data_IF_922257693914
#
_entry.id   IF_922257693914
#
_cell.length_a   1.000
_cell.length_b   1.000
_cell.length_c   1.000
_cell.angle_alpha   90.00
_cell.angle_beta   90.00
_cell.angle_gamma   90.00
#
_symmetry.space_group_name_H-M   'P 1'
#
loop_
_entity.id
_entity.type
_entity.pdbx_description
1 polymer ?
#
# COMPACT_ATOMS: atom_id res chain seq x y z
N UNK A 1 -2.75 -38.23 -54.19
CA UNK A 1 -1.93 -38.74 -53.16
C UNK A 1 -0.80 -37.97 -52.73
N UNK A 2 -0.62 -37.73 -51.58
CA UNK A 2 0.28 -36.59 -51.18
C UNK A 2 1.66 -37.27 -50.65
N UNK A 3 2.47 -37.70 -51.67
CA UNK A 3 3.45 -39.16 -51.06
C UNK A 3 4.89 -38.28 -51.10
N UNK A 4 5.25 -37.26 -50.47
CA UNK A 4 5.91 -36.15 -50.92
C UNK A 4 6.36 -35.32 -49.62
N UNK A 5 6.38 -35.80 -48.38
CA UNK A 5 6.52 -35.02 -47.12
C UNK A 5 7.42 -33.68 -47.18
N UNK A 6 8.80 -33.81 -48.10
CA UNK A 6 9.63 -32.83 -48.11
C UNK A 6 9.02 -31.69 -49.49
N UNK A 7 8.32 -32.02 -49.92
CA UNK A 7 7.49 -31.14 -50.60
C UNK A 7 6.49 -29.97 -49.98
N UNK A 8 6.27 -30.94 -48.72
CA UNK A 8 5.46 -29.85 -47.95
C UNK A 8 5.66 -28.94 -46.84
N UNK A 9 6.95 -29.10 -46.72
CA UNK A 9 8.22 -28.37 -45.97
C UNK A 9 8.20 -27.08 -47.23
N UNK A 10 8.24 -27.05 -48.48
CA UNK A 10 8.28 -25.88 -49.45
C UNK A 10 7.15 -25.31 -49.70
N UNK A 11 6.01 -25.97 -49.69
CA UNK A 11 4.50 -25.59 -50.33
C UNK A 11 4.05 -24.81 -48.90
N UNK A 12 4.37 -25.13 -47.65
CA UNK A 12 4.48 -24.20 -46.46
C UNK A 12 5.36 -23.36 -46.22
N UNK A 13 4.98 -22.16 -47.18
CA UNK A 13 5.16 -20.50 -47.16
C UNK A 13 5.06 -20.30 -45.78
N UNK A 14 5.81 -19.67 -45.17
CA UNK A 14 6.01 -19.49 -43.93
C UNK A 14 4.60 -19.01 -43.36
N UNK A 15 4.03 -19.84 -42.29
CA UNK A 15 2.87 -19.94 -41.94
C UNK A 15 1.95 -18.18 -41.76
N UNK A 16 2.94 -17.38 -41.30
CA UNK A 16 3.02 -16.20 -40.97
C UNK A 16 3.12 -15.35 -41.92
N UNK A 17 3.04 -15.64 -43.31
CA UNK A 17 3.42 -14.62 -44.79
C UNK A 17 1.73 -14.57 -45.66
N UNK A 18 1.10 -16.11 -45.13
CA UNK A 18 0.16 -16.64 -45.07
C UNK A 18 -0.87 -15.16 -45.40
N UNK A 19 -1.96 -15.00 -46.89
CA UNK A 19 -2.55 -14.17 -46.35
C UNK A 19 -3.91 -14.78 -45.34
N UNK A 20 -3.92 -15.53 -44.98
CA UNK A 20 -5.52 -15.73 -44.59
C UNK A 20 -4.61 -15.48 -42.63
N UNK A 21 -3.05 -15.74 -42.38
CA UNK A 21 -2.42 -15.51 -41.36
C UNK A 21 -2.69 -13.61 -41.17
N UNK A 22 -2.46 -13.10 -42.23
CA UNK A 22 -2.23 -11.96 -42.15
C UNK A 22 -3.67 -11.03 -42.17
N UNK A 23 -4.64 -11.48 -42.84
CA UNK A 23 -5.92 -11.26 -42.27
C UNK A 23 -6.54 -11.46 -41.19
N UNK A 24 -6.46 -12.25 -40.73
CA UNK A 24 -6.68 -12.95 -39.18
C UNK A 24 -5.63 -11.71 -38.19
N UNK A 25 -4.37 -11.62 -38.58
CA UNK A 25 -3.97 -10.74 -37.54
C UNK A 25 -4.49 -9.53 -37.46
N UNK A 26 -4.96 -8.68 -39.25
CA UNK A 26 -5.66 -7.53 -39.24
C UNK A 26 -7.09 -7.73 -38.53
N UNK A 27 -7.56 -8.77 -38.64
CA UNK A 27 -9.21 -8.81 -37.78
C UNK A 27 -8.81 -8.64 -36.24
N UNK A 28 -7.59 -9.61 -35.72
CA UNK A 28 -7.44 -9.10 -34.22
C UNK A 28 -6.81 -7.74 -33.88
N UNK A 29 -5.87 -7.05 -34.41
CA UNK A 29 -5.42 -5.79 -34.25
C UNK A 29 -7.06 -4.99 -34.61
N UNK A 30 -7.56 -4.92 -35.56
CA UNK A 30 -9.23 -3.85 -35.56
C UNK A 30 -9.59 -4.92 -34.28
N UNK A 31 -10.18 -5.73 -34.03
CA UNK A 31 -10.99 -6.04 -32.81
C UNK A 31 -10.31 -5.28 -31.55
N UNK A 32 -8.83 -5.45 -30.93
CA UNK A 32 -8.23 -4.98 -30.14
C UNK A 32 -8.53 -3.52 -30.10
N UNK A 33 -8.61 -2.82 -31.44
CA UNK A 33 -8.59 -1.49 -31.48
C UNK A 33 -9.48 -0.82 -30.79
N UNK A 34 -10.81 -1.77 -31.26
CA UNK A 34 -12.28 -1.62 -30.58
C UNK A 34 -12.58 -1.16 -28.91
N UNK A 35 -12.85 -0.25 -28.62
CA UNK A 35 -12.76 0.41 -27.35
C UNK A 35 -14.02 -0.71 -26.41
N UNK A 36 -14.69 -1.75 -27.20
CA UNK A 36 -16.07 -2.02 -26.26
C UNK A 36 -15.24 -3.55 -25.79
N UNK A 37 -13.95 -4.38 -26.05
CA UNK A 37 -13.73 -5.61 -25.61
C UNK A 37 -14.11 -6.03 -24.15
N UNK A 38 -14.40 -7.02 -24.39
CA UNK A 38 -14.66 -7.21 -22.66
C UNK A 38 -13.62 -7.45 -22.04
N UNK A 39 -12.13 -7.45 -22.68
CA UNK A 39 -11.52 -7.42 -21.27
C UNK A 39 -10.81 -6.08 -21.27
N UNK A 40 -11.26 -4.61 -22.10
CA UNK A 40 -10.40 -3.62 -21.77
C UNK A 40 -11.89 -3.17 -20.76
N UNK A 41 -13.49 -3.54 -20.66
CA UNK A 41 -14.20 -3.64 -19.81
C UNK A 41 -13.57 -3.83 -18.49
N UNK A 42 -13.05 -4.88 -17.96
CA UNK A 42 -12.74 -5.58 -17.38
C UNK A 42 -11.40 -4.57 -16.62
N UNK A 43 -10.16 -4.44 -17.17
CA UNK A 43 -9.51 -3.31 -17.09
C UNK A 43 -9.67 -2.24 -16.65
N UNK A 44 -10.86 -1.41 -17.16
CA UNK A 44 -11.44 -0.46 -16.50
C UNK A 44 -12.14 -0.23 -15.23
N UNK A 45 -13.03 -1.67 -14.93
CA UNK A 45 -13.73 -1.80 -13.89
C UNK A 45 -12.14 -2.23 -12.67
N UNK A 46 -11.13 -2.89 -12.86
CA UNK A 46 -10.10 -2.71 -12.04
C UNK A 46 -9.69 -1.57 -11.84
N UNK A 47 -9.11 -1.13 -12.70
CA UNK A 47 -8.59 0.90 -12.24
C UNK A 47 -9.68 1.51 -11.69
N UNK A 48 -10.75 1.13 -11.64
CA UNK A 48 -11.77 1.77 -10.70
C UNK A 48 -11.63 1.32 -8.93
N UNK A 49 -11.63 0.05 -9.09
CA UNK A 49 -11.71 -0.31 -7.61
C UNK A 49 -10.43 -0.22 -7.19
N UNK A 50 -9.43 -0.02 -8.05
CA UNK A 50 -7.27 0.58 -7.46
C UNK A 50 -8.16 1.47 -7.02
N UNK A 51 -8.35 2.67 -8.08
CA UNK A 51 -8.48 4.03 -7.39
C UNK A 51 -9.24 4.26 -6.13
N UNK A 52 -10.53 3.42 -5.75
CA UNK A 52 -11.51 3.85 -5.04
C UNK A 52 -10.91 3.12 -3.64
N UNK A 53 -9.74 2.23 -3.90
CA UNK A 53 -9.53 1.78 -2.40
C UNK A 53 -8.10 2.55 -2.40
N UNK A 54 -7.38 2.98 -3.31
CA UNK A 54 -6.27 4.08 -2.90
C UNK A 54 -7.34 5.52 -2.25
N UNK A 55 -8.20 5.76 -2.19
CA UNK A 55 -8.79 6.47 -2.12
C UNK A 55 -9.20 6.62 -0.57
N UNK A 56 -9.27 5.32 -0.33
CA UNK A 56 -10.05 4.75 1.39
C UNK A 56 -8.26 4.87 1.67
N UNK A 57 -7.31 4.17 1.09
CA UNK A 57 -6.64 4.02 2.11
C UNK A 57 -5.60 5.70 2.28
N UNK A 58 -5.35 6.44 1.58
CA UNK A 58 -5.13 7.74 1.53
C UNK A 58 -5.57 8.52 3.11
N UNK A 59 -6.86 8.32 3.03
CA UNK A 59 -7.26 8.54 4.68
C UNK A 59 -6.84 7.92 5.66
N UNK A 60 -6.72 6.65 5.72
CA UNK A 60 -6.39 5.42 6.67
C UNK A 60 -4.81 5.76 6.48
N UNK A 61 -3.59 6.58 5.83
CA UNK A 61 -2.48 7.19 5.92
C UNK A 61 -2.32 8.22 6.43
N UNK A 62 -3.28 9.19 6.36
CA UNK A 62 -3.69 10.41 7.21
C UNK A 62 -3.93 10.36 8.65
N UNK A 63 -4.34 9.41 8.90
CA UNK A 63 -5.21 9.35 10.25
C UNK A 63 -3.79 8.81 11.10
N UNK A 64 -2.96 7.61 10.40
CA UNK A 64 -1.74 6.97 10.89
C UNK A 64 -0.48 7.77 11.04
N UNK A 65 -0.49 8.32 10.47
CA UNK A 65 0.51 10.48 10.11
C UNK A 65 -0.10 10.92 11.63
N UNK A 66 -1.25 11.58 11.95
CA UNK A 66 -1.32 12.27 12.72
C UNK A 66 -1.85 11.57 14.01
N UNK A 67 -2.26 10.12 14.24
CA UNK A 67 -2.12 9.66 15.79
C UNK A 67 -0.38 9.88 16.23
N UNK A 68 0.57 8.93 15.01
CA UNK A 68 1.99 9.40 15.44
C UNK A 68 2.73 10.34 15.11
N UNK A 69 2.20 11.34 14.93
CA UNK A 69 3.25 12.88 15.24
C UNK A 69 2.68 13.64 16.46
N UNK A 70 1.37 12.46 16.78
CA UNK A 70 0.55 13.16 18.14
C UNK A 70 0.85 12.43 19.03
N UNK A 71 1.80 11.47 18.99
CA UNK A 71 2.49 10.52 20.17
C UNK A 71 0.94 10.02 20.32
N UNK A 72 -0.29 9.36 19.65
CA UNK A 72 -1.38 9.16 20.15
C UNK A 72 -1.52 7.60 20.29
N UNK A 73 -1.87 6.68 21.21
CA UNK A 73 -1.87 5.44 20.85
C UNK A 73 -3.29 4.22 19.59
N UNK A 74 -2.45 3.66 18.77
CA UNK A 74 -3.39 3.29 17.69
C UNK A 74 -4.71 2.52 17.89
N UNK A 75 -4.26 1.99 19.67
CA UNK A 75 -4.81 0.63 19.57
C UNK A 75 -6.76 0.95 20.33
N UNK A 76 -7.19 0.12 20.77
CA UNK A 76 -8.86 -0.11 21.31
C UNK A 76 -9.86 -1.19 20.64
N UNK A 77 -11.03 -1.15 20.34
CA UNK A 77 -12.11 -1.59 19.82
C UNK A 77 -12.45 -1.33 18.65
N UNK A 78 -12.47 -1.76 17.74
CA UNK A 78 -12.53 -1.61 16.64
C UNK A 78 -13.62 -1.74 16.08
N UNK A 79 -15.09 -1.04 16.43
CA UNK A 79 -16.35 -1.46 16.26
C UNK A 79 -17.22 -0.31 15.46
N UNK A 80 -17.04 -0.37 14.53
CA UNK A 80 -18.06 1.06 14.00
C UNK A 80 -19.28 1.45 14.77
N UNK A 81 -19.57 2.68 15.30
CA UNK A 81 -20.42 3.04 15.73
C UNK A 81 -20.97 2.29 17.52
N UNK A 82 -19.87 2.46 17.99
CA UNK A 82 -19.14 1.59 19.04
C UNK A 82 -19.19 3.19 20.05
N UNK A 83 -19.56 3.10 21.35
CA UNK A 83 -19.15 4.35 22.25
C UNK A 83 -17.93 4.10 22.57
N UNK A 84 -17.65 2.94 22.87
CA UNK A 84 -16.00 2.60 22.90
C UNK A 84 -14.80 1.90 21.93
N UNK A 85 -15.02 3.05 21.21
CA UNK A 85 -14.01 2.93 19.73
C UNK A 85 -12.70 3.26 20.50
N UNK A 86 -11.56 2.31 19.83
CA UNK A 86 -10.24 2.72 20.01
C UNK A 86 -9.67 4.12 18.99
N UNK A 87 -8.73 4.96 19.54
CA UNK A 87 -8.87 6.45 18.72
C UNK A 87 -8.61 6.11 17.50
N UNK A 88 -7.76 5.30 16.61
CA UNK A 88 -7.46 5.14 14.88
C UNK A 88 -8.97 4.75 14.68
N UNK A 89 -10.26 4.10 15.24
CA UNK A 89 -11.31 4.00 14.41
C UNK A 89 -12.29 5.44 14.58
N UNK A 90 -12.01 5.93 16.11
CA UNK A 90 -12.85 7.18 16.08
C UNK A 90 -12.36 8.25 15.58
N UNK A 91 -10.76 8.27 15.16
CA UNK A 91 -10.30 9.08 14.19
C UNK A 91 -10.93 9.34 12.78
N UNK A 92 -11.25 8.20 12.57
CA UNK A 92 -11.92 7.69 10.84
C UNK A 92 -13.55 7.91 11.05
N UNK A 93 -13.68 7.78 12.05
CA UNK A 93 -15.34 8.05 12.09
C UNK A 93 -15.92 9.64 12.32
N UNK A 94 -14.37 10.53 12.80
CA UNK A 94 -14.57 11.67 12.40
C UNK A 94 -14.19 12.18 11.72
N UNK A 95 -13.16 11.70 10.84
CA UNK A 95 -12.72 12.20 9.76
C UNK A 95 -14.24 12.16 8.72
N UNK A 96 -15.15 10.89 8.56
CA UNK A 96 -16.22 10.31 7.89
C UNK A 96 -17.92 11.35 8.24
N UNK A 97 -17.57 11.87 9.14
CA UNK A 97 -18.49 13.41 9.58
C UNK A 97 -18.13 14.42 8.71
N UNK A 98 -17.50 14.16 7.82
CA UNK A 98 -16.88 15.50 6.74
C UNK A 98 -16.77 14.49 5.66
N UNK A 99 -16.53 13.79 5.06
CA UNK A 99 -16.10 12.94 4.39
C UNK A 99 -17.27 11.83 3.70
N UNK A 100 -17.92 12.18 2.84
CA UNK A 100 -18.89 11.79 2.09
C UNK A 100 -18.64 10.61 1.49
N UNK A 101 -17.67 10.24 0.94
CA UNK A 101 -16.64 9.15 0.01
C UNK A 101 -16.66 8.16 1.40
N UNK A 102 -15.96 8.75 2.75
CA UNK A 102 -15.54 7.60 3.53
C UNK A 102 -16.80 7.74 4.85
N UNK A 103 -17.50 7.84 4.23
CA UNK A 103 -19.01 7.64 5.01
C UNK A 103 -19.51 6.51 4.40
N UNK A 104 -19.45 6.83 2.74
CA UNK A 104 -20.37 5.64 2.13
C UNK A 104 -19.52 4.12 2.41
N UNK A 105 -18.29 4.11 2.00
CA UNK A 105 -17.31 3.16 2.68
C UNK A 105 -17.68 2.75 4.09
N UNK A 106 -17.92 3.20 4.66
CA UNK A 106 -18.32 2.70 6.20
C UNK A 106 -19.30 2.10 6.30
N UNK A 107 -20.54 3.20 5.76
CA UNK A 107 -21.89 1.73 5.49
C UNK A 107 -21.79 0.87 4.19
N UNK A 108 -21.22 0.88 3.40
CA UNK A 108 -20.69 -0.29 2.59
C UNK A 108 -20.34 -1.32 3.86
N UNK A 109 -19.15 -1.16 4.36
CA UNK A 109 -18.62 -1.68 5.38
C UNK A 109 -19.32 -3.22 6.23
N UNK A 110 -20.34 -1.96 6.77
CA UNK A 110 -21.70 -2.66 7.91
C UNK A 110 -22.18 -3.94 7.14
N UNK A 111 -23.19 -2.89 5.82
CA UNK A 111 -24.20 -3.98 5.55
C UNK A 111 -23.82 -4.91 4.70
N UNK A 112 -22.36 -5.15 3.73
CA UNK A 112 -21.94 -5.82 3.12
C UNK A 112 -20.43 -6.72 3.82
N UNK A 113 -20.32 -8.10 3.89
CA UNK A 113 -19.21 -8.45 4.91
C UNK A 113 -18.18 -7.88 3.45
N UNK A 114 -17.68 -6.98 3.42
CA UNK A 114 -16.56 -6.54 2.44
C UNK A 114 -14.88 -7.31 3.15
N UNK A 115 -14.66 -8.07 2.14
CA UNK A 115 -13.32 -8.44 2.55
C UNK A 115 -12.29 -7.48 2.81
N UNK A 116 -12.12 -6.47 2.08
CA UNK A 116 -10.89 -4.99 1.91
C UNK A 116 -11.58 -3.88 2.79
N UNK A 117 -11.61 -3.94 3.80
CA UNK A 117 -11.71 -2.66 4.20
C UNK A 117 -11.03 -1.50 4.64
N UNK A 118 -10.20 -2.07 4.68
CA UNK A 118 -8.35 -1.65 4.92
C UNK A 118 -7.91 -1.10 6.17
N UNK A 119 -9.32 -1.27 7.28
CA UNK A 119 -9.70 -0.42 8.69
C UNK A 119 -9.10 -1.24 9.49
N UNK A 120 -9.24 -2.75 9.42
CA UNK A 120 -9.03 -3.70 10.43
C UNK A 120 -7.39 -3.34 11.26
N UNK A 121 -6.94 -3.98 12.43
CA UNK A 121 -6.04 -4.30 13.17
C UNK A 121 -5.18 -4.58 12.23
N UNK A 122 -4.38 -5.79 11.31
CA UNK A 122 -3.28 -5.93 10.98
C UNK A 122 -2.70 -5.27 9.67
N UNK A 123 -3.81 -4.54 8.86
CA UNK A 123 -3.97 -3.86 7.87
C UNK A 123 -2.87 -2.47 8.29
N UNK A 124 -3.60 -2.08 9.14
CA UNK A 124 -3.32 -0.58 9.73
C UNK A 124 -2.06 -0.39 10.52
N UNK A 125 -1.71 -1.89 11.13
CA UNK A 125 -0.50 -2.32 11.62
C UNK A 125 0.94 -2.65 10.90
N UNK A 126 0.50 -3.47 9.62
CA UNK A 126 1.29 -3.80 8.44
C UNK A 126 1.72 -2.01 7.81
N UNK A 127 0.66 -1.19 7.93
CA UNK A 127 1.24 0.27 7.10
C UNK A 127 1.97 1.05 7.92
N UNK A 128 1.77 0.63 9.36
CA UNK A 128 2.90 1.46 10.66
C UNK A 128 4.07 0.93 10.41
N UNK A 129 3.97 -0.11 10.14
CA UNK A 129 5.61 -1.01 10.08
C UNK A 129 5.89 -0.45 8.41
N UNK A 130 5.66 -0.43 7.65
CA UNK A 130 5.95 0.19 6.72
C UNK A 130 6.59 1.44 6.32
N UNK A 131 5.79 2.45 7.19
CA UNK A 131 6.01 3.99 7.46
C UNK A 131 7.22 3.92 8.21
N UNK A 132 7.19 2.84 8.91
CA UNK A 132 8.50 2.96 10.23
C UNK A 132 9.72 2.66 9.92
N UNK A 133 9.54 1.58 8.85
CA UNK A 133 10.59 1.04 8.53
C UNK A 133 11.52 2.34 7.13
N UNK A 134 10.65 3.05 6.44
CA UNK A 134 10.50 4.27 5.62
C UNK A 134 11.73 5.54 6.28
N UNK A 135 10.82 5.53 7.95
CA UNK A 135 11.46 6.76 8.61
C UNK A 135 12.53 6.29 9.30
N UNK A 136 12.95 4.70 9.13
CA UNK A 136 14.80 4.26 9.64
C UNK A 136 15.73 4.28 8.99
N UNK A 137 14.96 4.02 7.79
CA UNK A 137 15.96 4.43 6.35
C UNK A 137 16.57 6.02 6.33
N UNK A 138 15.69 6.45 5.93
CA UNK A 138 15.26 7.78 6.29
C UNK A 138 16.62 8.63 7.30
N UNK A 139 16.23 7.72 8.37
CA UNK A 139 17.51 8.47 9.54
C UNK A 139 18.90 7.84 8.94
N UNK A 140 18.79 6.64 8.65
CA UNK A 140 20.13 5.63 8.80
C UNK A 140 20.88 6.78 6.80
N UNK A 141 19.94 7.16 6.45
CA UNK A 141 20.15 7.63 4.69
C UNK A 141 20.92 9.28 5.26
N UNK A 142 20.38 9.67 6.79
CA UNK A 142 20.69 11.01 6.71
C UNK A 142 22.37 11.30 7.76
N UNK A 143 22.53 10.07 8.89
CA UNK A 143 23.23 9.60 9.14
C UNK A 143 24.86 9.46 8.25
N UNK A 144 24.24 8.81 7.48
CA UNK A 144 25.34 8.26 5.83
C UNK A 144 25.39 9.31 5.47
N UNK A 145 25.08 10.70 5.31
CA UNK A 145 25.65 11.63 4.42
C UNK A 145 27.11 12.49 4.97
N UNK A 146 27.49 12.84 4.01
CA UNK A 146 29.36 13.63 3.78
C UNK A 146 29.41 14.12 5.45
N UNK A 147 27.87 15.36 5.43
CA UNK A 147 28.02 16.29 6.27
C UNK A 147 27.42 16.33 7.61
N UNK A 148 27.66 14.96 7.80
CA UNK A 148 27.06 13.99 8.92
C UNK A 148 28.53 13.60 9.91
N UNK A 149 29.43 13.67 10.47
CA UNK A 149 30.50 13.60 11.42
C UNK A 149 30.31 12.61 12.55
N UNK A 150 29.16 12.83 13.43
CA UNK A 150 29.37 12.97 14.58
C UNK A 150 27.62 12.17 14.60
N UNK A 151 27.30 11.34 15.22
CA UNK A 151 26.40 11.22 15.99
C UNK A 151 26.01 10.27 17.34
N UNK A 152 25.20 10.49 18.05
CA UNK A 152 25.33 9.65 19.36
C UNK A 152 23.96 8.86 19.37
N UNK A 153 23.74 7.73 20.04
CA UNK A 153 22.96 6.68 20.63
C UNK A 153 22.86 6.60 22.16
N UNK A 154 21.19 7.55 22.08
CA UNK A 154 20.85 6.96 23.42
C UNK A 154 20.08 5.68 23.59
N UNK A 155 20.16 4.93 24.28
CA UNK A 155 19.69 3.56 24.92
C UNK A 155 18.82 3.62 26.36
N UNK A 156 17.54 3.86 26.28
CA UNK A 156 17.00 3.25 27.62
C UNK A 156 16.32 2.43 27.64
N UNK A 157 16.22 1.77 28.64
CA UNK A 157 15.17 0.33 29.11
C UNK A 157 14.52 0.47 30.62
N UNK A 158 13.16 0.38 30.00
CA UNK A 158 12.58 0.20 30.86
C UNK A 158 11.69 -1.25 31.26
N UNK A 159 11.71 -1.52 32.16
CA UNK A 159 10.50 -2.84 32.53
C UNK A 159 9.27 -2.90 32.15
N UNK A 160 8.81 -3.49 31.51
CA UNK A 160 6.94 -3.21 31.10
C UNK A 160 6.34 -4.00 32.75
N UNK A 161 5.33 -3.99 32.55
CA UNK A 161 4.14 -4.89 34.02
C UNK A 161 4.47 -6.45 33.37
N UNK A 162 4.93 -6.77 32.55
CA UNK A 162 5.38 -8.64 32.38
C UNK A 162 6.81 -8.46 33.05
N UNK A 163 7.21 -7.70 33.57
CA UNK A 163 9.09 -7.14 33.54
C UNK A 163 9.82 -7.95 32.57
N UNK A 164 9.10 -7.81 31.26
CA UNK A 164 10.00 -7.62 29.97
C UNK A 164 10.44 -5.86 29.97
N UNK A 165 11.75 -6.25 29.79
CA UNK A 165 12.58 -4.81 29.11
C UNK A 165 12.60 -4.31 28.11
N UNK A 166 11.33 -3.73 27.60
CA UNK A 166 11.43 -2.55 26.50
C UNK A 166 12.94 -1.16 26.37
N UNK A 167 12.98 -2.06 25.26
CA UNK A 167 14.65 -1.14 25.04
C UNK A 167 14.12 -0.28 23.74
N UNK A 168 14.30 1.14 24.08
CA UNK A 168 14.10 2.39 23.54
C UNK A 168 15.62 2.87 22.80
N UNK A 169 15.58 2.88 21.13
CA UNK A 169 16.88 3.41 20.87
C UNK A 169 16.51 4.77 20.33
N UNK A 170 17.11 5.90 20.89
CA UNK A 170 17.51 7.22 19.89
C UNK A 170 18.07 7.71 19.67
N UNK A 171 18.23 7.93 18.07
CA UNK A 171 19.60 8.71 17.75
C UNK A 171 19.59 10.23 17.60
N UNK A 172 20.60 11.03 18.03
CA UNK A 172 20.61 12.22 18.27
C UNK A 172 22.16 12.36 16.75
N UNK A 173 21.94 13.48 15.65
CA UNK A 173 22.75 13.78 14.72
C UNK A 173 22.49 15.35 14.06
N UNK A 174 23.64 16.05 13.59
CA UNK A 174 23.56 16.97 12.89
C UNK A 174 23.00 16.83 11.37
N UNK A 175 22.18 17.64 11.16
CA UNK A 175 21.40 17.42 9.54
C UNK A 175 21.33 18.74 9.09
N UNK A 176 22.42 18.92 7.66
CA UNK A 176 22.51 20.69 7.19
C UNK A 176 22.73 21.63 8.35
N UNK A 177 23.49 21.56 9.71
CA UNK A 177 23.85 22.31 10.46
C UNK A 177 22.75 22.48 11.48
N UNK A 178 21.38 21.59 11.53
CA UNK A 178 20.60 21.56 12.72
C UNK A 178 20.70 20.45 13.51
N UNK A 179 20.28 20.14 14.97
CA UNK A 179 20.24 19.16 15.53
C UNK A 179 19.21 18.20 15.19
N UNK A 180 18.97 16.94 14.88
CA UNK A 180 17.98 16.16 14.86
C UNK A 180 17.91 15.23 15.95
N UNK A 181 16.97 14.99 16.47
CA UNK A 181 16.77 13.71 16.95
C UNK A 181 15.63 12.81 16.31
N UNK A 182 16.44 11.22 16.23
CA UNK A 182 15.64 10.53 15.59
C UNK A 182 14.69 9.43 16.61
N UNK A 183 13.75 9.25 16.47
CA UNK A 183 13.23 7.46 17.21
C UNK A 183 13.73 6.61 15.92
N UNK A 184 14.28 5.40 16.66
CA UNK A 184 15.21 4.60 15.42
C UNK A 184 14.18 3.41 15.99
N UNK A 185 13.98 2.60 16.91
CA UNK A 185 13.13 1.68 17.36
C UNK A 185 12.75 1.44 18.95
N UNK A 186 11.87 0.36 19.38
CA UNK A 186 11.81 -0.47 20.12
C UNK A 186 11.84 -1.89 20.35
N UNK A 187 12.58 -2.01 21.45
CA UNK A 187 13.15 -3.64 21.21
C UNK A 187 12.00 -4.26 22.80
N UNK A 188 11.60 -5.09 22.37
CA UNK A 188 10.70 -5.66 23.53
C UNK A 188 11.11 -7.55 23.75
#
# INVERSE_FOLDING_TARGET
EFSDWMNVLRTLENPEDSMEHKRAMLCWISRKSNKNTVDQQLEEQMRKTIQYYFEVLKRVVAVIKFLSESGLAFRGHEKWGSPNNGIFMGAIELIAEFDPFLHEHLEKCKNEKVNAAYLSKPVYEELIEIMGKHVQDEIVNQINNLDTKYYSIIVDSTPDLTHVDQLVIVVQYCYNGNPVRGFYHFYR
#
